data_IF_818935773104
#
_entry.id   IF_818935773104
#
_cell.length_a   1.000
_cell.length_b   1.000
_cell.length_c   1.000
_cell.angle_alpha   90.00
_cell.angle_beta   90.00
_cell.angle_gamma   90.00
#
_symmetry.space_group_name_H-M   'P 1'
#
loop_
_entity.id
_entity.type
_entity.pdbx_description
1 polymer ?
#
# COMPACT_ATOMS: atom_id res chain seq x y z
N UNK A 1 20.62 8.57 11.78
CA UNK A 1 20.78 7.41 11.05
C UNK A 1 22.56 7.38 10.94
N UNK A 2 22.75 5.94 10.98
CA UNK A 2 24.57 5.59 10.57
C UNK A 2 25.18 5.43 9.66
N UNK A 3 26.40 5.52 9.02
CA UNK A 3 26.46 4.86 7.58
C UNK A 3 25.84 3.39 7.21
N UNK A 4 25.85 2.86 7.98
CA UNK A 4 25.57 1.58 7.70
C UNK A 4 23.88 1.51 7.09
N UNK A 5 23.18 2.20 7.69
CA UNK A 5 21.67 2.45 7.68
C UNK A 5 21.57 3.03 6.30
N UNK A 6 21.73 3.87 6.14
CA UNK A 6 22.53 4.71 5.06
C UNK A 6 22.76 4.47 3.66
N UNK A 7 24.12 3.21 3.89
CA UNK A 7 24.14 2.22 2.93
C UNK A 7 23.31 1.58 2.17
N UNK A 8 22.11 1.03 3.52
CA UNK A 8 21.12 0.33 2.97
C UNK A 8 20.01 0.78 2.00
N UNK A 9 19.38 2.26 2.64
CA UNK A 9 18.58 2.89 1.78
C UNK A 9 19.25 3.48 0.23
N UNK A 10 20.34 3.92 0.07
CA UNK A 10 20.97 3.72 -1.50
C UNK A 10 20.94 2.99 -1.96
N UNK A 11 20.93 2.08 -1.41
CA UNK A 11 20.91 0.34 -2.40
C UNK A 11 19.34 -0.03 -2.73
N UNK A 12 18.82 -0.10 -1.86
CA UNK A 12 17.14 -0.16 -2.17
C UNK A 12 16.60 0.78 -3.05
N UNK A 13 16.95 2.22 -2.95
CA UNK A 13 16.81 2.99 -4.09
C UNK A 13 17.56 3.20 -5.37
N UNK A 14 18.58 2.80 -5.18
CA UNK A 14 19.23 2.03 -6.62
C UNK A 14 18.71 0.86 -6.93
N UNK A 15 18.43 0.01 -6.53
CA UNK A 15 17.14 -1.64 -6.80
C UNK A 15 18.65 -2.57 -6.85
N UNK A 16 19.47 -2.06 -6.11
CA UNK A 16 20.68 -3.16 -6.27
C UNK A 16 20.41 -3.90 -5.18
N UNK A 17 20.26 -5.22 -5.53
CA UNK A 17 19.62 -6.47 -4.41
C UNK A 17 21.36 -6.76 -3.86
N UNK A 18 22.28 -6.92 -4.31
CA UNK A 18 23.62 -7.52 -4.07
C UNK A 18 23.73 -6.56 -2.85
N UNK A 19 24.15 -5.31 -3.41
CA UNK A 19 24.33 -4.27 -1.94
C UNK A 19 23.34 -4.26 -1.13
N UNK A 20 22.10 -4.52 -1.31
CA UNK A 20 20.67 -4.32 -0.27
C UNK A 20 21.57 -5.89 0.85
N UNK A 21 21.58 -6.82 0.16
CA UNK A 21 22.18 -8.28 1.01
C UNK A 21 23.29 -7.89 2.07
N UNK A 22 24.63 -7.44 0.88
CA UNK A 22 25.66 -6.80 1.78
C UNK A 22 25.35 -6.17 3.10
N UNK A 23 24.42 -5.43 3.17
CA UNK A 23 24.30 -4.15 3.76
C UNK A 23 23.51 -5.03 5.24
N UNK A 24 22.50 -5.70 4.85
CA UNK A 24 21.62 -6.30 5.72
C UNK A 24 22.81 -7.28 6.37
N UNK A 25 23.59 -8.50 5.48
CA UNK A 25 24.80 -8.96 6.28
C UNK A 25 25.71 -8.62 7.05
N UNK A 26 25.83 -6.97 6.96
CA UNK A 26 26.99 -6.44 7.53
C UNK A 26 26.51 -5.95 9.20
N UNK A 27 24.67 -6.01 9.38
CA UNK A 27 24.05 -5.50 10.39
C UNK A 27 23.64 -4.46 9.97
N UNK A 28 23.43 -3.88 9.17
CA UNK A 28 22.06 -2.59 8.70
C UNK A 28 20.79 -3.32 9.38
N UNK A 29 19.72 -2.36 10.01
CA UNK A 29 18.55 -1.99 10.42
C UNK A 29 17.55 -2.36 9.73
N UNK A 30 16.68 -3.47 9.17
CA UNK A 30 16.04 -3.42 8.35
C UNK A 30 14.76 -2.32 8.29
N UNK A 31 14.61 -2.04 9.67
CA UNK A 31 13.47 -1.02 10.06
C UNK A 31 13.81 0.18 10.50
N UNK A 32 15.04 0.19 10.26
CA UNK A 32 15.72 1.90 10.65
C UNK A 32 14.74 2.91 10.10
N UNK A 33 14.29 4.69 10.53
CA UNK A 33 13.65 5.28 9.71
C UNK A 33 15.03 6.07 9.50
N UNK A 34 15.17 6.66 8.40
CA UNK A 34 15.26 7.84 7.92
C UNK A 34 14.82 9.42 8.28
N UNK A 35 15.45 10.20 7.75
CA UNK A 35 14.72 11.77 8.02
C UNK A 35 13.48 12.10 7.48
N UNK A 36 12.89 11.17 6.93
CA UNK A 36 11.06 11.71 6.40
C UNK A 36 10.79 10.70 7.11
N UNK A 37 11.06 9.77 8.02
CA UNK A 37 10.30 8.57 8.77
C UNK A 37 10.12 7.28 7.99
N UNK A 38 10.58 7.33 6.89
CA UNK A 38 10.11 6.46 5.75
C UNK A 38 11.71 5.12 6.14
N UNK A 39 11.15 3.55 6.23
CA UNK A 39 11.45 2.44 6.16
C UNK A 39 12.13 1.93 5.15
N UNK A 40 13.37 1.30 5.12
CA UNK A 40 13.99 0.65 3.44
C UNK A 40 12.61 -0.22 3.07
N UNK A 41 11.94 -0.67 3.68
CA UNK A 41 10.58 -1.26 3.17
C UNK A 41 9.80 -0.39 1.94
N UNK A 42 9.24 1.02 3.20
CA UNK A 42 8.58 2.56 2.31
C UNK A 42 9.35 2.54 1.28
N UNK A 43 10.85 3.01 1.27
CA UNK A 43 11.76 3.11 0.05
C UNK A 43 11.19 2.36 -1.01
N UNK A 44 11.46 1.35 -0.78
CA UNK A 44 11.43 -0.14 -1.68
C UNK A 44 9.90 -0.27 -2.10
N UNK A 45 9.15 0.53 -1.80
CA UNK A 45 7.82 0.58 -2.44
C UNK A 45 7.67 1.49 -3.51
N UNK A 46 7.57 2.94 -2.75
CA UNK A 46 7.94 4.03 -2.82
C UNK A 46 8.80 3.81 -4.60
N UNK A 47 9.96 3.28 -4.69
CA UNK A 47 10.88 3.51 -5.91
C UNK A 47 10.30 2.41 -6.96
N UNK A 48 9.24 2.52 -7.63
CA UNK A 48 8.31 2.35 -8.36
C UNK A 48 9.11 2.24 -10.12
N UNK A 49 10.59 2.60 -10.26
CA UNK A 49 11.50 2.54 -11.17
C UNK A 49 12.68 1.69 -10.74
N UNK A 50 12.94 1.05 -9.59
CA UNK A 50 14.24 0.36 -9.12
C UNK A 50 14.20 -1.28 -9.66
N UNK A 51 15.01 -1.27 -10.38
CA UNK A 51 15.22 -2.74 -10.48
C UNK A 51 15.35 -3.73 -9.79
N UNK A 52 15.00 -5.14 -9.56
CA UNK A 52 14.15 -5.84 -8.35
C UNK A 52 13.52 -5.19 -7.70
N UNK A 53 12.62 -4.07 -7.82
CA UNK A 53 11.71 -3.72 -6.71
C UNK A 53 11.03 -4.80 -5.50
N UNK A 54 10.37 -5.84 -6.55
CA UNK A 54 9.58 -7.01 -5.71
C UNK A 54 10.40 -8.01 -5.14
N UNK A 55 11.61 -8.38 -5.25
CA UNK A 55 12.53 -9.13 -4.75
C UNK A 55 13.59 -8.16 -3.67
N UNK A 56 13.45 -7.30 -3.78
CA UNK A 56 14.08 -6.46 -2.48
C UNK A 56 13.13 -6.08 -1.57
N UNK A 57 11.72 -5.84 -1.82
CA UNK A 57 10.80 -6.24 -0.75
C UNK A 57 10.59 -7.25 -0.08
N UNK A 58 10.44 -8.50 -0.87
CA UNK A 58 10.31 -10.06 -0.22
C UNK A 58 11.87 -9.72 0.84
N UNK A 59 13.03 -9.94 0.03
CA UNK A 59 13.95 -9.48 0.79
C UNK A 59 14.04 -8.93 2.11
N UNK A 60 13.68 -7.43 2.25
CA UNK A 60 13.94 -7.16 3.65
C UNK A 60 12.44 -7.75 4.34
N UNK A 61 11.73 -8.32 4.11
CA UNK A 61 9.76 -8.81 4.73
C UNK A 61 11.23 -10.05 5.42
N UNK A 62 11.58 -10.86 4.21
CA UNK A 62 12.31 -12.25 4.89
C UNK A 62 13.68 -11.77 6.18
N UNK A 63 13.96 -10.87 6.47
CA UNK A 63 14.92 -10.20 7.32
C UNK A 63 14.20 -9.53 8.10
N UNK A 64 12.78 -9.71 8.28
CA UNK A 64 11.91 -8.86 9.35
C UNK A 64 11.87 -7.20 9.56
N UNK A 65 11.59 -7.11 8.36
CA UNK A 65 11.45 -5.82 8.06
C UNK A 65 9.77 -5.40 8.56
N UNK A 66 9.01 -4.55 9.22
CA UNK A 66 7.81 -5.00 9.75
C UNK A 66 6.50 -4.46 8.55
N UNK A 67 5.76 -5.28 8.12
CA UNK A 67 5.07 -5.00 6.95
C UNK A 67 4.01 -3.95 7.44
N UNK A 68 3.83 -3.91 9.01
CA UNK A 68 2.64 -3.20 9.11
C UNK A 68 2.98 -1.62 9.89
N UNK A 69 4.04 -1.96 9.51
CA UNK A 69 4.72 0.15 9.93
C UNK A 69 3.71 0.91 9.16
N UNK A 70 3.35 1.64 10.68
CA UNK A 70 2.86 3.01 10.01
C UNK A 70 3.17 4.29 9.73
N UNK A 71 4.23 4.65 9.58
CA UNK A 71 4.43 6.02 9.13
C UNK A 71 4.40 7.13 10.33
N UNK A 72 4.55 8.24 10.29
CA UNK A 72 4.24 9.47 10.57
C UNK A 72 3.22 9.63 9.59
N UNK A 73 2.35 10.48 10.20
CA UNK A 73 1.06 10.85 9.85
C UNK A 73 0.13 10.04 8.72
N UNK A 74 0.10 8.50 9.64
CA UNK A 74 -0.50 7.74 9.04
C UNK A 74 -0.34 7.08 7.15
N UNK A 75 1.19 7.80 7.24
CA UNK A 75 1.77 7.11 5.61
C UNK A 75 2.32 5.79 5.71
N UNK A 76 1.62 4.75 6.71
CA UNK A 76 2.06 3.31 6.30
C UNK A 76 2.66 2.80 4.85
N UNK A 77 3.31 1.50 5.49
CA UNK A 77 3.62 0.39 4.26
C UNK A 77 2.71 0.50 3.43
N UNK A 78 1.53 -0.19 4.12
CA UNK A 78 0.24 -0.30 3.25
C UNK A 78 -0.47 0.34 2.35
N UNK A 79 -0.28 1.45 3.21
CA UNK A 79 -0.89 3.22 2.47
C UNK A 79 0.57 3.58 1.34
N UNK A 80 1.29 3.26 1.19
CA UNK A 80 2.50 3.47 -0.16
C UNK A 80 2.24 2.74 -1.32
N UNK A 81 1.66 1.41 -0.53
CA UNK A 81 1.61 0.49 -1.49
C UNK A 81 -0.12 0.38 -1.97
N UNK A 82 -1.02 1.41 -1.70
CA UNK A 82 -2.06 1.51 -2.47
C UNK A 82 -1.87 3.07 -3.22
N UNK A 83 -1.29 3.94 -2.52
CA UNK A 83 -0.74 5.26 -3.15
C UNK A 83 -0.31 4.80 -4.92
N UNK A 84 0.36 3.89 -4.75
CA UNK A 84 1.47 3.27 -6.14
C UNK A 84 -0.14 2.81 -6.94
N UNK A 85 -0.90 2.32 -6.16
CA UNK A 85 -2.15 1.47 -7.26
C UNK A 85 -1.43 -0.17 -7.39
N UNK A 86 -0.47 -0.55 -6.74
CA UNK A 86 0.21 -1.67 -7.05
C UNK A 86 -0.67 -3.05 -6.23
N UNK A 87 -1.41 -3.91 -6.82
CA UNK A 87 -1.67 -5.40 -6.32
C UNK A 87 -0.83 -5.90 -5.44
N UNK A 88 -0.16 -5.90 -7.26
CA UNK A 88 1.28 -7.30 -6.21
C UNK A 88 1.89 -7.05 -5.11
N UNK A 89 2.40 -5.96 -4.92
CA UNK A 89 2.81 -5.50 -3.73
C UNK A 89 1.91 -5.67 -2.22
N UNK A 90 1.14 -5.33 -2.71
CA UNK A 90 0.21 -4.67 -1.29
C UNK A 90 -0.02 -6.86 -1.18
N UNK A 91 -0.25 -7.38 -1.98
CA UNK A 91 -0.90 -9.21 -2.24
C UNK A 91 0.37 -9.34 -1.10
N UNK A 92 1.76 -9.22 -1.15
CA UNK A 92 3.12 -9.43 -0.85
C UNK A 92 3.01 -8.78 1.25
N UNK A 93 2.52 -7.59 1.34
CA UNK A 93 1.96 -6.86 2.28
C UNK A 93 1.18 -7.50 3.05
N UNK A 94 -0.01 -7.92 2.49
CA UNK A 94 -1.49 -8.38 3.30
C UNK A 94 -0.85 -9.74 3.79
N UNK A 95 -0.30 -10.72 3.15
CA UNK A 95 -0.02 -12.01 3.28
C UNK A 95 1.23 -11.99 4.27
N UNK A 96 2.25 -10.87 4.72
CA UNK A 96 2.98 -11.13 5.44
C UNK A 96 2.26 -10.40 6.79
N UNK A 97 1.36 -10.07 6.90
CA UNK A 97 0.72 -9.34 8.18
C UNK A 97 0.48 -7.99 8.29
N UNK A 98 0.49 -7.18 7.41
CA UNK A 98 -0.05 -5.84 6.87
C UNK A 98 -1.78 -5.60 7.70
N UNK A 99 -2.03 -4.89 8.31
CA UNK A 99 -3.29 -4.58 8.64
C UNK A 99 -4.44 -4.28 7.54
N UNK A 100 -5.30 -4.73 7.05
CA UNK A 100 -6.01 -4.09 6.11
C UNK A 100 -7.07 -3.27 6.64
N UNK A 101 -7.23 -3.03 8.04
CA UNK A 101 -8.37 -1.96 8.36
C UNK A 101 -7.55 -0.88 9.12
N UNK A 102 -6.47 -0.80 8.95
CA UNK A 102 -5.56 0.24 10.10
C UNK A 102 -6.25 1.55 9.81
N UNK A 103 -6.40 2.10 11.23
CA UNK A 103 -7.32 3.51 11.29
C UNK A 103 -6.42 4.55 10.71
N UNK A 104 -6.86 5.31 9.68
CA UNK A 104 -6.73 6.41 9.20
C UNK A 104 -7.14 7.69 10.07
N UNK A 105 -7.22 8.04 11.39
CA UNK A 105 -7.84 9.33 12.12
C UNK A 105 -9.29 9.02 12.11
N UNK A 106 -9.78 7.82 12.46
CA UNK A 106 -11.36 7.70 12.20
C UNK A 106 -12.02 7.41 10.68
N UNK A 107 -11.42 7.04 9.50
CA UNK A 107 -11.34 6.90 8.57
C UNK A 107 -10.77 5.29 7.79
N UNK A 108 -11.80 4.49 7.20
CA UNK A 108 -10.76 3.40 6.99
C UNK A 108 -10.25 3.13 6.08
N UNK A 109 -8.77 2.44 5.83
CA UNK A 109 -7.96 2.31 4.84
C UNK A 109 -8.73 2.11 3.64
N UNK A 110 -10.07 1.05 3.54
CA UNK A 110 -10.54 0.92 2.16
C UNK A 110 -11.54 2.19 1.61
N UNK A 111 -11.91 3.03 2.65
CA UNK A 111 -12.32 4.29 2.36
C UNK A 111 -11.68 5.04 1.72
N UNK A 112 -10.48 5.27 2.81
CA UNK A 112 -9.73 6.72 1.71
C UNK A 112 -9.18 5.80 -0.04
N UNK A 113 -8.66 4.24 0.17
CA UNK A 113 -8.26 4.11 -0.96
C UNK A 113 -9.59 3.80 -2.08
N UNK A 114 -10.53 3.83 -1.85
CA UNK A 114 -11.80 4.12 -2.45
C UNK A 114 -12.02 5.61 -3.29
N UNK A 115 -11.51 6.04 -2.12
CA UNK A 115 -12.05 8.14 -2.16
C UNK A 115 -11.17 8.25 -3.53
N UNK A 116 -9.39 7.90 -3.24
CA UNK A 116 -8.25 8.34 -4.11
C UNK A 116 -8.47 7.61 -5.54
N UNK A 117 -9.27 6.70 -5.58
CA UNK A 117 -9.61 6.12 -6.88
C UNK A 117 -10.19 6.95 -7.94
N UNK A 118 -11.62 7.45 -6.79
CA UNK A 118 -12.51 8.22 -7.66
C UNK A 118 -12.21 9.33 -7.99
N UNK A 119 -10.69 9.80 -7.14
CA UNK A 119 -10.48 11.22 -7.67
C UNK A 119 -9.68 10.89 -8.38
N UNK A 120 -8.90 10.39 -8.65
CA UNK A 120 -7.83 10.36 -9.64
C UNK A 120 -8.58 9.59 -11.11
N UNK A 121 -9.41 8.61 -10.95
CA UNK A 121 -9.85 8.10 -12.30
C UNK A 121 -10.85 9.05 -12.74
N UNK A 122 -12.00 9.85 -12.04
CA UNK A 122 -13.11 10.41 -12.47
C UNK A 122 -13.22 11.77 -12.33
N UNK A 123 -11.90 12.33 -11.13
CA UNK A 123 -12.09 14.04 -10.59
C UNK A 123 -13.42 13.82 -10.28
N UNK A 124 -13.61 13.11 -8.68
CA UNK A 124 -15.01 12.80 -8.37
C UNK A 124 -15.96 13.15 -9.20
N UNK A 125 -16.11 13.08 -10.42
CA UNK A 125 -17.26 12.51 -11.30
C UNK A 125 -17.40 11.20 -11.94
N UNK A 126 -17.75 10.65 -11.28
CA UNK A 126 -18.58 9.16 -11.83
C UNK A 126 -19.39 9.54 -13.31
N UNK A 127 -19.27 8.41 -13.93
CA UNK A 127 -20.03 8.69 -15.63
C UNK A 127 -21.46 7.99 -15.10
N UNK A 128 -21.49 7.32 -14.16
CA UNK A 128 -23.23 6.81 -13.61
C UNK A 128 -23.37 7.04 -13.01
N UNK A 129 -24.63 7.08 -11.91
CA UNK A 129 -25.22 6.94 -10.90
C UNK A 129 -25.06 5.54 -9.74
N UNK A 130 -24.78 5.59 -9.53
CA UNK A 130 -25.21 4.06 -8.26
C UNK A 130 -26.39 4.50 -7.78
N UNK A 131 -26.84 2.73 -8.10
CA UNK A 131 -28.49 2.05 -7.10
C UNK A 131 -28.02 1.60 -5.88
N UNK A 132 -29.26 1.48 -5.45
CA UNK A 132 -29.31 1.04 -4.21
C UNK A 132 -28.60 -0.37 -3.87
N UNK A 133 -28.50 -0.62 -5.26
CA UNK A 133 -27.84 -2.51 -5.28
C UNK A 133 -26.47 -1.94 -4.95
N UNK A 134 -25.93 -1.06 -6.11
CA UNK A 134 -24.33 -0.71 -5.47
C UNK A 134 -24.60 -0.18 -4.41
N UNK A 135 -24.68 0.06 -3.92
CA UNK A 135 -24.40 0.71 -2.29
C UNK A 135 -24.68 -0.40 -1.24
N UNK A 136 -24.74 -1.85 -1.59
CA UNK A 136 -25.09 -2.36 -0.83
C UNK A 136 -24.40 -3.09 0.09
N UNK A 137 -22.68 -3.32 -0.46
CA UNK A 137 -21.75 -3.71 0.05
C UNK A 137 -20.47 -3.18 -0.52
N UNK A 138 -19.31 -3.47 -0.39
CA UNK A 138 -18.52 -2.77 -0.68
C UNK A 138 -18.43 -4.26 -1.83
N UNK A 139 -18.51 -5.36 -2.39
CA UNK A 139 -18.18 -5.79 -3.51
C UNK A 139 -19.28 -5.48 -4.41
N UNK A 140 -20.38 -4.69 -4.53
CA UNK A 140 -21.23 -4.32 -4.99
C UNK A 140 -20.60 -3.16 -5.69
N UNK A 141 -20.27 -2.23 -4.78
CA UNK A 141 -19.40 -0.79 -5.03
C UNK A 141 -18.77 -0.78 -5.74
N UNK A 142 -17.72 -2.44 -5.88
CA UNK A 142 -16.52 -2.45 -7.04
C UNK A 142 -16.78 -2.78 -8.22
N UNK A 143 -18.33 -3.94 -8.24
CA UNK A 143 -18.63 -3.68 -9.96
C UNK A 143 -19.30 -2.83 -10.75
N UNK A 144 -19.64 -2.06 -9.45
CA UNK A 144 -20.21 0.01 -10.05
C UNK A 144 -18.89 0.31 -10.14
N UNK A 145 -17.73 0.97 -9.19
CA UNK A 145 -16.80 1.18 -9.62
C UNK A 145 -16.46 0.58 -11.10
N UNK A 146 -16.03 -0.75 -11.41
CA UNK A 146 -15.79 -1.30 -12.93
C UNK A 146 -16.22 -0.77 -13.90
N UNK A 147 -17.67 -1.00 -13.96
CA UNK A 147 -18.47 -0.77 -15.15
C UNK A 147 -18.21 0.80 -15.27
N UNK A 148 -18.24 1.95 -13.90
CA UNK A 148 -17.86 3.17 -14.52
C UNK A 148 -16.34 3.47 -15.33
N UNK A 149 -15.23 2.32 -15.00
CA UNK A 149 -13.81 2.57 -15.04
C UNK A 149 -14.11 2.25 -16.56
N UNK A 150 -14.75 1.09 -16.70
CA UNK A 150 -14.88 0.82 -17.82
C UNK A 150 -15.72 1.91 -19.60
N UNK A 151 -16.35 2.74 -19.30
CA UNK A 151 -17.16 3.75 -19.38
C UNK A 151 -16.20 4.64 -20.00
N UNK A 152 -15.42 5.34 -18.51
CA UNK A 152 -14.26 5.85 -18.50
C UNK A 152 -13.07 5.25 -19.12
N UNK A 153 -12.77 4.37 -19.77
CA UNK A 153 -11.62 3.69 -20.55
C UNK A 153 -10.50 3.99 -19.68
N UNK A 154 -10.50 3.65 -18.19
CA UNK A 154 -9.69 3.64 -16.91
C UNK A 154 -9.56 2.45 -16.55
N UNK A 155 -8.57 2.73 -15.49
CA UNK A 155 -7.53 1.61 -14.89
C UNK A 155 -9.08 0.66 -14.18
N UNK A 156 -9.10 -0.51 -14.29
CA UNK A 156 -10.14 -0.63 -12.70
C UNK A 156 -9.56 -1.07 -11.09
N UNK A 157 -10.18 -0.58 -10.56
CA UNK A 157 -9.48 -0.55 -8.81
C UNK A 157 -9.12 -2.02 -8.25
N UNK A 158 -8.49 -2.93 -8.92
CA UNK A 158 -7.79 -4.43 -8.78
C UNK A 158 -7.62 -3.96 -7.34
N UNK A 159 -6.70 -2.86 -6.62
CA UNK A 159 -5.95 -3.25 -5.70
C UNK A 159 -7.14 -2.87 -4.33
N UNK A 160 -8.35 -2.22 -4.46
CA UNK A 160 -9.51 -2.38 -3.70
C UNK A 160 -9.97 -4.40 -3.70
N UNK A 161 -9.93 -4.72 -4.52
CA UNK A 161 -10.56 -6.17 -4.85
C UNK A 161 -9.63 -7.08 -3.33
N UNK A 162 -7.92 -6.83 -3.85
CA UNK A 162 -7.04 -7.26 -2.68
C UNK A 162 -6.97 -6.51 -1.56
N UNK A 163 -7.65 -5.32 -0.90
CA UNK A 163 -8.03 -4.94 -0.05
C UNK A 163 -9.13 -5.86 1.15
N UNK A 164 -9.92 -5.56 0.23
CA UNK A 164 -11.14 -6.32 0.51
C UNK A 164 -11.13 -7.94 0.98
N UNK A 165 -10.51 -8.89 -0.28
CA UNK A 165 -10.05 -9.95 0.16
C UNK A 165 -9.37 -10.37 1.39
N UNK A 166 -8.54 -9.21 1.50
CA UNK A 166 -7.84 -9.82 2.90
C UNK A 166 -8.68 -8.91 4.25
N UNK A 167 -9.72 -8.86 4.14
CA UNK A 167 -11.15 -8.16 5.14
C UNK A 167 -10.94 -6.90 5.48
N UNK A 168 -10.35 -5.78 4.41
CA UNK A 168 -10.77 -4.57 4.60
C UNK A 168 -12.25 -3.86 4.62
N UNK A 169 -12.69 -3.14 4.86
CA UNK A 169 -14.07 -2.54 4.88
C UNK A 169 -14.21 -1.18 5.23
N UNK A 170 -15.69 -0.79 4.94
CA UNK A 170 -15.88 0.55 5.60
C UNK A 170 -15.69 0.59 7.13
N UNK A 171 -15.52 1.38 7.94
CA UNK A 171 -15.45 1.66 9.43
C UNK A 171 -16.59 1.50 9.99
N UNK A 172 -16.83 -0.10 10.68
CA UNK A 172 -17.80 -0.23 11.01
C UNK A 172 -18.37 1.18 12.93
N UNK A 173 -18.82 1.65 12.47
CA UNK A 173 -19.42 2.91 13.31
C UNK A 173 -19.92 2.31 15.03
N UNK A 174 -20.01 0.61 14.69
CA UNK A 174 -20.77 0.02 15.62
C UNK A 174 -19.61 -0.66 16.43
N UNK A 175 -18.50 -0.61 16.28
CA UNK A 175 -17.25 -0.81 16.81
C UNK A 175 -16.24 0.11 17.70
N UNK A 176 -16.80 1.39 18.02
CA UNK A 176 -16.09 2.44 18.65
C UNK A 176 -17.25 2.77 20.01
N UNK A 177 -16.90 1.27 20.77
CA UNK A 177 -17.38 1.11 22.34
C UNK A 177 -16.29 1.29 23.18
#
# INVERSE_FOLDING_TARGET
MNDKTSGLFDAVYAGDIDKVKVCIASGADVNAIDSFGDTPLIEAIASENAKNRVAIIKLLIEHGADPDYKGEENCGVLFQAILNKDPEIMGILLHNGADPNFDLDGESLYERASFDYIYDAFNLKLPLKPTEQDAANEEAWLDFLDRCAEIAEVFKPEFLRVLLKYGAGVSDETQKV
#
